data_IF_491470810579
#
_entry.id   IF_491470810579
#
_cell.length_a   1.000
_cell.length_b   1.000
_cell.length_c   1.000
_cell.angle_alpha   90.00
_cell.angle_beta   90.00
_cell.angle_gamma   90.00
#
_symmetry.space_group_name_H-M   'P 1'
#
loop_
_entity.id
_entity.type
_entity.pdbx_description
1 polymer ?
#
# COMPACT_ATOMS: atom_id res chain seq x y z
N UNK A 1 32.17 14.36 -40.97
CA UNK A 1 32.45 13.58 -40.15
C UNK A 1 31.66 13.63 -38.77
N UNK A 2 32.70 14.52 -38.18
CA UNK A 2 32.36 14.81 -36.46
C UNK A 2 30.49 15.48 -36.25
N UNK A 3 30.34 15.76 -37.68
CA UNK A 3 28.57 16.22 -37.69
C UNK A 3 27.48 15.35 -37.45
N UNK A 4 28.07 14.01 -38.40
CA UNK A 4 27.32 12.53 -38.43
C UNK A 4 27.57 12.02 -36.69
N UNK A 5 28.41 11.69 -36.00
CA UNK A 5 28.62 11.56 -34.79
C UNK A 5 28.02 12.19 -33.61
N UNK A 6 28.09 13.49 -33.67
CA UNK A 6 27.32 14.38 -32.70
C UNK A 6 25.41 13.93 -32.72
N UNK A 7 24.70 13.99 -34.18
CA UNK A 7 23.19 13.49 -34.19
C UNK A 7 23.11 12.59 -33.97
N UNK A 8 24.19 11.17 -33.83
CA UNK A 8 23.57 10.19 -33.89
C UNK A 8 23.87 9.90 -32.13
N UNK A 9 24.66 10.50 -31.27
CA UNK A 9 24.47 10.82 -29.95
C UNK A 9 23.47 11.24 -29.91
N UNK A 10 22.50 12.74 -30.17
CA UNK A 10 21.45 13.05 -29.84
C UNK A 10 20.53 12.41 -30.16
N UNK A 11 20.42 11.27 -30.78
CA UNK A 11 19.36 10.74 -31.54
C UNK A 11 19.13 9.47 -30.49
N UNK A 12 20.32 9.14 -30.01
CA UNK A 12 20.55 7.59 -29.11
C UNK A 12 19.48 8.47 -27.74
N UNK A 13 20.11 9.65 -27.54
CA UNK A 13 19.84 10.36 -25.70
C UNK A 13 18.43 10.55 -26.04
N UNK A 14 17.68 10.74 -27.01
CA UNK A 14 16.32 10.98 -27.43
C UNK A 14 15.23 9.68 -27.58
N UNK A 15 16.13 8.01 -28.01
CA UNK A 15 15.70 7.54 -27.30
C UNK A 15 15.57 6.51 -25.93
N UNK A 16 16.94 7.33 -25.42
CA UNK A 16 16.75 6.92 -24.13
C UNK A 16 15.74 7.40 -23.69
N UNK A 17 15.67 8.90 -23.41
CA UNK A 17 14.79 9.35 -22.48
C UNK A 17 13.11 8.80 -22.91
N UNK A 18 12.89 8.53 -24.47
CA UNK A 18 11.46 8.36 -24.42
C UNK A 18 11.53 6.80 -23.90
N UNK A 19 12.46 5.96 -24.14
CA UNK A 19 11.88 4.61 -22.88
C UNK A 19 11.67 5.13 -21.71
N UNK A 20 12.17 6.16 -21.12
CA UNK A 20 12.15 6.04 -19.45
C UNK A 20 10.48 6.43 -19.27
N UNK A 21 10.04 7.06 -20.00
CA UNK A 21 9.00 7.54 -19.98
C UNK A 21 7.64 6.65 -19.81
N UNK A 22 7.88 5.88 -20.43
CA UNK A 22 6.81 4.12 -20.98
C UNK A 22 7.04 3.57 -19.90
N UNK A 23 7.99 3.37 -18.39
CA UNK A 23 7.64 2.71 -17.66
C UNK A 23 7.00 2.82 -16.61
N UNK A 24 6.37 4.07 -16.44
CA UNK A 24 5.67 4.36 -15.49
C UNK A 24 4.23 4.03 -15.57
N UNK A 25 3.53 3.88 -16.59
CA UNK A 25 1.95 3.12 -16.26
C UNK A 25 1.14 2.19 -16.10
N UNK A 26 2.09 1.62 -15.78
CA UNK A 26 1.23 0.70 -16.04
C UNK A 26 1.08 0.11 -14.85
N UNK A 27 1.33 0.53 -13.66
CA UNK A 27 0.87 0.07 -12.85
C UNK A 27 -0.29 0.42 -12.17
N UNK A 28 -0.98 -0.53 -12.18
CA UNK A 28 -2.25 -0.74 -11.79
C UNK A 28 -2.11 0.16 -11.02
N UNK A 29 -2.49 0.92 -10.47
CA UNK A 29 -3.02 1.35 -9.63
C UNK A 29 -3.99 1.07 -8.83
N UNK A 30 -4.22 0.46 -8.20
CA UNK A 30 -5.52 0.29 -7.78
C UNK A 30 -5.95 1.14 -6.85
N UNK A 31 -5.33 2.01 -6.60
CA UNK A 31 -5.52 3.56 -5.65
C UNK A 31 -5.66 4.54 -6.75
N UNK A 32 -7.25 4.64 -6.43
CA UNK A 32 -7.38 6.07 -7.43
C UNK A 32 -7.95 7.00 -6.84
N UNK A 33 -7.04 8.38 -7.05
CA UNK A 33 -6.83 9.67 -6.31
C UNK A 33 -8.18 10.01 -5.79
N UNK A 34 -9.55 9.73 -6.35
CA UNK A 34 -10.83 9.47 -6.01
C UNK A 34 -11.30 8.82 -4.58
N UNK A 35 -10.60 8.01 -4.45
CA UNK A 35 -10.71 7.22 -3.05
C UNK A 35 -9.72 7.72 -2.33
N UNK A 36 -9.08 8.52 -2.55
CA UNK A 36 -8.05 8.94 -1.53
C UNK A 36 -8.98 9.39 0.02
N UNK A 37 -8.11 8.49 1.01
CA UNK A 37 -9.07 9.11 2.16
C UNK A 37 -7.90 10.19 2.97
N UNK A 38 -6.21 9.89 2.90
CA UNK A 38 -5.23 10.81 3.91
C UNK A 38 -4.50 9.76 3.88
N UNK A 39 -3.44 10.40 5.04
CA UNK A 39 -2.46 9.92 5.14
C UNK A 39 -1.59 9.40 6.84
N UNK A 40 -1.62 8.21 6.82
CA UNK A 40 -1.27 7.92 7.91
C UNK A 40 0.36 7.69 8.03
N UNK A 41 0.73 8.31 9.93
CA UNK A 41 1.80 8.20 10.69
C UNK A 41 2.18 6.99 11.48
N UNK A 42 3.06 5.93 11.52
CA UNK A 42 3.78 5.64 12.53
C UNK A 42 2.61 4.76 13.27
N UNK A 43 1.61 4.26 12.54
CA UNK A 43 0.37 3.15 12.83
C UNK A 43 1.27 1.92 13.13
N UNK A 44 0.73 1.37 14.39
CA UNK A 44 1.05 -0.04 15.12
C UNK A 44 0.15 -0.81 14.18
N UNK A 45 0.20 -2.32 13.92
CA UNK A 45 -0.63 -3.48 13.46
C UNK A 45 -0.01 -4.52 13.55
N UNK A 46 -0.59 -5.51 13.28
CA UNK A 46 -0.33 -7.02 12.91
C UNK A 46 -0.64 -7.83 11.49
N UNK A 47 0.44 -8.17 10.75
CA UNK A 47 0.05 -8.51 9.46
C UNK A 47 -0.65 -9.79 9.71
N UNK A 48 -1.25 -10.02 8.28
CA UNK A 48 -1.86 -10.92 7.91
C UNK A 48 -2.46 -11.53 6.90
N UNK A 49 -2.37 -12.86 6.16
CA UNK A 49 -3.08 -12.93 4.92
C UNK A 49 -4.04 -13.23 4.38
N UNK A 50 -4.81 -12.62 3.65
CA UNK A 50 -6.31 -12.97 3.52
C UNK A 50 -6.50 -13.36 2.14
N UNK A 51 -6.51 -14.70 2.40
CA UNK A 51 -6.76 -16.31 1.37
C UNK A 51 -7.87 -15.60 0.55
N UNK A 52 -9.00 -15.18 0.64
CA UNK A 52 -10.07 -14.59 -0.39
C UNK A 52 -9.69 -13.40 -1.16
N UNK A 53 -8.92 -12.55 -0.02
CA UNK A 53 -8.55 -11.24 -1.45
C UNK A 53 -7.06 -11.78 -2.07
N UNK A 54 -6.80 -13.07 -1.74
CA UNK A 54 -5.33 -13.08 -1.99
C UNK A 54 -4.31 -11.81 -1.63
N UNK A 55 -4.13 -11.66 -0.96
CA UNK A 55 -3.53 -10.02 -0.17
C UNK A 55 -3.46 -10.06 0.91
N UNK A 56 -2.21 -9.49 1.38
CA UNK A 56 -1.67 -9.02 3.19
C UNK A 56 -2.25 -7.74 3.54
N UNK A 57 -2.47 -7.91 4.12
CA UNK A 57 -3.35 -6.50 4.97
C UNK A 57 -2.54 -6.65 7.02
N UNK A 58 -2.37 -5.07 7.41
CA UNK A 58 -2.13 -4.79 8.39
C UNK A 58 -3.35 -4.74 9.96
N UNK A 59 -3.29 -5.20 9.96
CA UNK A 59 -4.70 -5.20 11.65
C UNK A 59 -3.91 -3.97 12.30
N UNK A 60 -4.79 -3.04 12.20
CA UNK A 60 -3.86 -1.63 12.49
C UNK A 60 -4.72 -1.60 14.84
N UNK A 61 -3.57 -1.17 15.02
CA UNK A 61 -4.45 -1.24 17.11
C UNK A 61 -5.19 -0.07 17.08
N UNK A 62 -6.56 -0.69 17.69
CA UNK A 62 -7.26 0.73 18.02
C UNK A 62 -6.40 1.39 19.14
N UNK A 63 -6.97 2.28 19.43
CA UNK A 63 -6.46 3.24 20.28
C UNK A 63 -7.19 2.76 21.67
N UNK A 64 -6.37 3.11 22.74
CA UNK A 64 -7.21 2.65 24.32
C UNK A 64 -8.43 3.53 24.56
N UNK A 65 -9.28 2.42 25.08
CA UNK A 65 -10.52 3.14 25.73
C UNK A 65 -10.40 3.44 27.55
N UNK A 66 -11.40 4.41 27.75
CA UNK A 66 -11.39 4.34 28.84
C UNK A 66 -11.87 3.16 30.03
N UNK A 67 -11.28 3.11 31.32
CA UNK A 67 -11.60 1.78 31.88
C UNK A 67 -13.26 1.48 31.87
N UNK A 68 -13.31 0.47 31.71
CA UNK A 68 -15.06 -0.50 31.95
C UNK A 68 -15.34 -0.50 30.25
N UNK A 69 -14.57 0.18 29.70
CA UNK A 69 -14.77 -0.11 28.07
C UNK A 69 -14.18 -0.58 27.50
N UNK A 70 -14.72 -1.79 26.00
CA UNK A 70 -13.94 -2.36 25.22
C UNK A 70 -14.17 -2.31 23.41
N UNK A 71 -13.74 -2.68 22.70
CA UNK A 71 -14.52 -2.81 21.23
C UNK A 71 -15.19 -3.73 20.99
N UNK A 72 -16.31 -3.57 20.58
CA UNK A 72 -17.14 -4.74 20.38
C UNK A 72 -16.97 -4.65 18.33
N UNK A 73 -16.45 -5.96 17.89
CA UNK A 73 -16.48 -6.07 16.46
C UNK A 73 -15.83 -4.93 15.95
N UNK A 74 -14.81 -4.15 16.09
CA UNK A 74 -14.18 -2.72 15.58
C UNK A 74 -12.96 -3.49 15.21
N UNK A 75 -12.63 -3.30 14.27
CA UNK A 75 -11.64 -3.46 13.41
C UNK A 75 -11.08 -2.38 12.32
N UNK A 76 -9.44 -1.99 12.22
CA UNK A 76 -9.16 -0.80 11.01
C UNK A 76 -8.14 -2.08 10.52
N UNK A 77 -8.45 -2.31 9.13
CA UNK A 77 -7.56 -3.07 7.98
C UNK A 77 -7.18 -2.49 7.10
N UNK A 78 -5.63 -2.31 7.27
CA UNK A 78 -5.34 -2.29 5.72
C UNK A 78 -4.57 -2.87 4.40
N UNK A 79 -5.26 -3.05 3.45
CA UNK A 79 -4.95 -3.77 2.58
C UNK A 79 -3.54 -3.42 1.63
N UNK A 80 -2.68 -3.85 1.82
CA UNK A 80 -1.33 -3.59 0.10
C UNK A 80 -1.18 -4.74 -0.37
N UNK A 81 -0.70 -4.40 -1.61
CA UNK A 81 -0.58 -5.51 -2.42
C UNK A 81 1.16 -5.49 -2.62
N UNK A 82 1.87 -4.11 -1.95
CA UNK A 82 3.03 -3.46 -2.22
C UNK A 82 3.89 -4.49 -0.83
N UNK A 83 3.12 -5.40 -0.20
CA UNK A 83 4.14 -5.53 1.26
C UNK A 83 5.21 -6.42 0.84
N UNK A 84 6.58 -5.68 1.34
CA UNK A 84 7.96 -6.19 1.45
C UNK A 84 8.10 -7.71 1.99
N UNK A 85 8.82 -8.16 0.84
CA UNK A 85 8.54 -9.85 0.78
C UNK A 85 9.13 -10.49 2.71
N UNK A 86 10.12 -9.10 2.96
CA UNK A 86 10.65 -9.03 4.39
C UNK A 86 9.56 -9.61 6.07
N UNK A 87 8.83 -8.45 5.37
CA UNK A 87 7.30 -9.00 6.28
C UNK A 87 6.39 -9.29 6.02
N UNK A 88 6.21 -10.22 4.74
CA UNK A 88 5.37 -11.32 4.78
C UNK A 88 4.96 -12.43 5.60
N UNK A 89 4.60 -12.68 6.59
CA UNK A 89 4.25 -13.19 7.52
C UNK A 89 3.11 -12.98 8.76
N UNK A 90 2.35 -13.71 9.04
CA UNK A 90 1.52 -13.95 9.42
C UNK A 90 1.71 -13.36 11.20
N UNK A 91 1.10 -12.79 11.36
CA UNK A 91 1.49 -12.61 13.12
C UNK A 91 2.78 -11.40 13.44
N UNK A 92 3.56 -11.05 12.65
CA UNK A 92 4.30 -10.48 12.47
C UNK A 92 3.92 -8.64 13.20
N UNK A 93 4.15 -8.40 14.03
CA UNK A 93 3.95 -6.68 14.48
C UNK A 93 4.88 -6.00 13.82
N UNK A 94 4.37 -4.64 13.09
CA UNK A 94 5.05 -3.69 12.29
C UNK A 94 4.33 -2.61 12.48
N UNK A 95 5.18 -1.13 12.26
CA UNK A 95 5.09 0.24 12.55
C UNK A 95 4.60 0.34 10.85
N UNK A 96 3.91 0.88 10.38
CA UNK A 96 3.61 1.70 8.53
C UNK A 96 3.08 3.20 9.10
N UNK A 97 3.38 3.81 7.82
CA UNK A 97 3.39 5.17 7.13
C UNK A 97 2.75 4.98 5.86
N UNK A 98 1.86 5.68 5.54
CA UNK A 98 1.61 5.97 3.51
C UNK A 98 0.19 6.49 3.96
N UNK A 99 -0.15 6.65 2.27
CA UNK A 99 -1.22 6.94 2.02
C UNK A 99 -2.36 6.07 2.06
N UNK A 100 -3.60 6.42 2.36
CA UNK A 100 -4.72 5.39 2.48
C UNK A 100 -5.56 5.57 1.53
N UNK A 101 -6.83 4.65 0.97
CA UNK A 101 -7.40 4.61 0.07
C UNK A 101 -8.85 3.96 0.69
N UNK A 102 -10.01 4.27 0.00
CA UNK A 102 -10.92 3.35 0.21
C UNK A 102 -10.82 2.19 -0.33
N UNK A 103 -10.94 0.63 0.08
CA UNK A 103 -10.95 -0.58 -0.61
C UNK A 103 -11.89 -1.31 -0.59
N UNK A 104 -11.85 -1.92 -2.11
CA UNK A 104 -12.96 -2.54 -2.55
C UNK A 104 -12.73 -3.61 -2.72
N UNK A 105 -13.27 -4.69 -2.05
CA UNK A 105 -13.02 -5.78 -1.94
C UNK A 105 -13.50 -6.76 -3.64
N UNK A 106 -12.22 -7.49 -4.34
CA UNK A 106 -12.03 -8.01 -5.44
C UNK A 106 -12.88 -9.09 -5.67
N UNK A 107 -12.60 -10.16 -4.47
CA UNK A 107 -13.12 -11.63 -4.57
C UNK A 107 -14.40 -11.92 -3.85
N UNK A 108 -14.62 -11.68 -2.44
CA UNK A 108 -15.94 -11.57 -2.55
C UNK A 108 -15.82 -10.63 -1.31
N UNK A 109 -17.04 -9.71 -1.28
CA UNK A 109 -17.23 -8.22 -0.32
C UNK A 109 -18.06 -9.28 1.29
N UNK A 110 -17.07 -8.82 1.83
CA UNK A 110 -17.30 -9.56 3.62
C UNK A 110 -17.07 -8.59 4.43
N UNK A 111 -17.74 -7.35 4.48
CA UNK A 111 -18.45 -6.41 5.09
C UNK A 111 -18.83 -6.92 6.81
N UNK A 112 -17.79 -6.10 7.50
CA UNK A 112 -18.46 -6.49 8.99
C UNK A 112 -18.91 -5.74 9.85
N UNK A 113 -19.80 -5.17 10.66
CA UNK A 113 -20.44 -3.89 11.00
C UNK A 113 -19.15 -3.88 12.06
N UNK A 114 -18.76 -2.60 11.99
CA UNK A 114 -17.42 -1.72 12.72
C UNK A 114 -16.17 -2.03 12.40
N UNK A 115 -16.02 -2.80 11.27
CA UNK A 115 -14.77 -2.84 10.40
C UNK A 115 -14.59 -1.50 9.65
N UNK A 116 -13.43 -1.25 9.57
CA UNK A 116 -13.08 -0.33 8.39
C UNK A 116 -12.10 -0.69 7.03
N UNK A 117 -11.90 -0.94 6.24
CA UNK A 117 -11.49 -1.39 5.34
C UNK A 117 -10.35 -0.25 4.53
N UNK A 118 -8.97 -0.24 4.04
CA UNK A 118 -8.43 0.67 3.41
C UNK A 118 -7.44 -0.08 2.55
N UNK A 119 -7.13 0.46 1.52
CA UNK A 119 -5.82 0.13 0.66
C UNK A 119 -4.59 1.28 1.30
N UNK A 120 -3.55 0.44 1.48
CA UNK A 120 -2.41 1.21 1.73
C UNK A 120 -1.29 1.12 0.97
N UNK A 121 -0.79 2.59 0.31
CA UNK A 121 0.24 2.75 -0.28
C UNK A 121 1.53 3.10 0.92
N UNK A 122 2.41 1.67 1.00
CA UNK A 122 3.50 2.54 1.75
C UNK A 122 4.79 3.34 1.93
N UNK A 123 4.82 4.12 2.77
CA UNK A 123 5.73 4.82 1.94
C UNK A 123 6.96 4.38 3.39
N UNK A 124 6.29 3.63 4.25
CA UNK A 124 7.40 3.12 5.26
C UNK A 124 7.31 2.18 6.04
N UNK A 125 7.79 1.25 6.29
CA UNK A 125 7.14 0.24 7.27
C UNK A 125 8.48 -0.45 7.52
N UNK A 126 8.49 -0.96 9.53
CA UNK A 126 9.52 -1.30 10.44
C UNK A 126 8.85 -2.25 11.04
N UNK A 127 9.68 -3.11 11.81
CA UNK A 127 9.54 -3.94 12.63
C UNK A 127 9.01 -3.13 14.19
N UNK A 128 7.80 -3.94 14.82
CA UNK A 128 7.53 -3.02 16.29
C UNK A 128 8.53 -3.51 17.24
N UNK A 129 9.20 -2.64 17.82
CA UNK A 129 9.55 -2.79 18.93
C UNK A 129 9.18 -3.31 20.32
#
# INVERSE_FOLDING_TARGET
>A
MEKNKLLWICAVLLLVIGLSSCSSDDDMSVAKDEDYVGYVSNKTGTVYYDKIEESWYISIDLPPLPEGHYYIDSAILYYTYSLPKAYQQNGLRVTVSGSIYDYEFHNAPHYLGGHEYYYIVLSQIGLTQ
#
